data_IF_413959948403
#
_entry.id   IF_413959948403
#
_cell.length_a   1.000
_cell.length_b   1.000
_cell.length_c   1.000
_cell.angle_alpha   90.00
_cell.angle_beta   90.00
_cell.angle_gamma   90.00
#
_symmetry.space_group_name_H-M   'P 1'
#
loop_
_entity.id
_entity.type
_entity.pdbx_description
1 polymer ?
#
# COMPACT_ATOMS: atom_id res chain seq x y z
N UNK A 1 -14.37 5.89 -6.74
CA UNK A 1 -13.76 5.73 -5.36
C UNK A 1 -12.44 5.60 -5.25
N UNK A 2 -11.53 6.46 -4.67
CA UNK A 2 -10.55 6.46 -4.17
C UNK A 2 -10.43 4.83 -3.24
N UNK A 3 -9.04 4.33 -3.81
CA UNK A 3 -8.44 3.03 -2.87
C UNK A 3 -7.59 3.72 -1.84
N UNK A 4 -8.01 3.66 -0.47
CA UNK A 4 -6.78 4.40 0.25
C UNK A 4 -6.22 2.95 0.55
N UNK A 5 -4.65 3.33 0.56
CA UNK A 5 -4.12 1.62 0.93
C UNK A 5 -2.41 2.51 2.07
N UNK A 6 -2.29 1.25 2.76
CA UNK A 6 -1.36 1.50 3.89
C UNK A 6 -0.21 0.59 3.31
N UNK A 7 1.28 1.48 2.48
CA UNK A 7 2.15 1.15 2.22
C UNK A 7 3.02 0.77 3.93
N UNK A 8 3.18 -0.67 3.80
CA UNK A 8 4.45 -1.78 4.75
C UNK A 8 5.88 -1.38 3.93
N UNK A 9 6.43 -1.81 4.49
CA UNK A 9 7.93 -1.55 4.53
C UNK A 9 8.16 -3.40 4.93
N UNK A 10 8.23 -3.71 3.43
CA UNK A 10 8.33 -5.64 3.98
C UNK A 10 9.81 -5.93 4.60
N UNK A 11 10.46 -5.43 4.53
CA UNK A 11 11.75 -5.73 5.61
C UNK A 11 11.77 -5.18 7.42
N UNK A 12 11.04 -4.19 7.81
CA UNK A 12 10.49 -4.29 8.61
C UNK A 12 9.24 -4.44 9.11
N UNK A 13 8.22 -4.82 8.66
CA UNK A 13 6.68 -5.04 8.83
C UNK A 13 6.02 -4.10 8.85
N UNK A 14 6.68 -2.59 9.30
CA UNK A 14 5.74 -1.52 10.00
C UNK A 14 5.19 -0.58 8.38
N UNK A 15 4.43 -0.21 8.82
CA UNK A 15 3.28 0.77 8.16
C UNK A 15 4.73 1.84 7.46
N UNK A 16 4.64 2.56 6.65
CA UNK A 16 5.60 3.49 5.96
C UNK A 16 4.53 5.04 6.01
N UNK A 17 3.35 4.94 5.12
CA UNK A 17 2.87 5.57 5.07
C UNK A 17 0.99 5.88 4.44
N UNK A 18 0.38 6.29 4.10
CA UNK A 18 -1.08 6.01 3.47
C UNK A 18 -1.02 6.50 2.50
N UNK A 19 -1.61 5.96 1.25
CA UNK A 19 -1.48 6.37 -0.10
C UNK A 19 -3.09 6.40 -0.55
N UNK A 20 -3.55 7.38 -1.84
CA UNK A 20 -4.52 6.88 -2.11
C UNK A 20 -4.46 6.87 -3.45
N UNK A 21 -4.92 5.91 -4.15
CA UNK A 21 -5.00 5.63 -5.67
C UNK A 21 -6.23 5.57 -6.48
N UNK A 22 -6.04 5.76 -7.58
CA UNK A 22 -7.59 6.33 -8.05
C UNK A 22 -8.28 4.84 -8.39
N UNK A 23 -7.53 3.61 -8.54
CA UNK A 23 -7.62 2.30 -8.54
C UNK A 23 -7.31 1.28 -8.13
N UNK A 24 -7.38 -0.08 -7.46
CA UNK A 24 -6.42 -0.94 -7.40
C UNK A 24 -5.16 -0.94 -7.62
N UNK A 25 -4.33 -0.90 -6.78
CA UNK A 25 -2.78 -0.71 -7.24
C UNK A 25 -2.40 -2.31 -7.88
N UNK A 26 -1.50 -2.62 -8.33
CA UNK A 26 -1.01 -3.37 -9.48
C UNK A 26 -0.16 -4.14 -7.93
N UNK A 27 0.18 -5.81 -8.48
CA UNK A 27 1.22 -5.96 -7.16
C UNK A 27 3.27 -5.79 -7.94
N UNK A 28 2.94 -5.04 -9.03
CA UNK A 28 3.85 -4.10 -9.81
C UNK A 28 4.00 -2.92 -10.34
N UNK A 29 3.08 -1.82 -9.42
CA UNK A 29 3.19 -0.47 -9.76
C UNK A 29 4.18 0.12 -8.73
N UNK A 30 4.82 0.92 -9.70
CA UNK A 30 6.18 1.99 -9.18
C UNK A 30 5.42 2.80 -8.67
N UNK A 31 5.90 3.72 -7.61
CA UNK A 31 5.11 5.21 -7.09
C UNK A 31 6.01 5.90 -5.99
N UNK A 32 6.15 6.80 -5.73
CA UNK A 32 6.69 7.96 -5.39
C UNK A 32 6.05 7.65 -3.53
N UNK A 33 7.36 7.61 -3.02
CA UNK A 33 6.82 7.82 -1.11
C UNK A 33 7.01 8.87 -0.76
N UNK A 34 6.14 9.34 0.19
CA UNK A 34 6.35 10.68 0.79
C UNK A 34 8.10 10.91 0.91
N UNK A 35 8.68 10.40 0.90
CA UNK A 35 10.07 10.40 1.58
C UNK A 35 10.72 11.27 0.09
N UNK A 36 9.70 10.71 -1.54
CA UNK A 36 10.18 11.09 -2.47
C UNK A 36 11.48 10.07 -3.09
N UNK A 37 11.25 8.79 -2.13
CA UNK A 37 12.03 7.91 -3.14
C UNK A 37 10.75 7.02 -3.67
N UNK A 38 11.05 6.27 -5.26
CA UNK A 38 10.72 6.07 -5.84
C UNK A 38 10.95 4.41 -5.50
N UNK A 39 9.93 3.53 -5.57
CA UNK A 39 9.67 2.60 -4.79
C UNK A 39 8.78 1.32 -6.00
N UNK A 40 8.87 0.32 -6.19
CA UNK A 40 8.08 -0.76 -6.67
C UNK A 40 6.92 -1.75 -5.57
N UNK A 41 5.84 -1.63 -5.76
CA UNK A 41 5.06 -2.84 -4.72
C UNK A 41 5.74 -4.27 -5.20
N UNK A 42 6.23 -4.80 -3.90
CA UNK A 42 6.40 -6.62 -3.73
C UNK A 42 4.80 -7.39 -4.22
N UNK A 43 4.06 -6.50 -3.25
CA UNK A 43 2.63 -7.48 -3.33
C UNK A 43 1.57 -6.51 -2.80
N UNK A 44 0.49 -6.95 -2.91
CA UNK A 44 -0.57 -6.02 -2.59
C UNK A 44 -1.82 -7.06 -1.93
N UNK A 45 -2.12 -6.76 -0.80
CA UNK A 45 -2.63 -7.46 -0.02
C UNK A 45 -4.11 -6.68 0.55
N UNK A 46 -5.04 -7.69 0.06
CA UNK A 46 -5.97 -7.14 0.75
C UNK A 46 -7.04 -8.09 1.70
N UNK A 47 -7.18 -7.17 2.16
CA UNK A 47 -7.77 -7.77 3.56
C UNK A 47 -9.36 -7.69 4.05
N UNK A 48 -9.68 -8.39 4.64
CA UNK A 48 -11.10 -8.45 4.79
C UNK A 48 -11.78 -7.34 5.94
N UNK A 49 -12.78 -6.36 4.87
CA UNK A 49 -13.54 -5.54 5.86
C UNK A 49 -13.91 -5.72 7.37
N UNK A 50 -13.60 -5.02 8.16
CA UNK A 50 -14.02 -5.45 9.67
C UNK A 50 -15.57 -5.84 9.82
N UNK A 51 -16.52 -6.58 10.59
CA UNK A 51 -17.63 -6.35 10.70
C UNK A 51 -18.53 -4.88 10.87
N UNK A 52 -19.38 -5.27 9.62
CA UNK A 52 -19.94 -3.72 9.84
C UNK A 52 -19.74 -2.57 8.71
N UNK A 53 -18.24 -2.73 8.47
CA UNK A 53 -17.51 -1.71 7.27
C UNK A 53 -17.75 -2.21 6.28
N UNK A 54 -18.33 -1.05 5.40
CA UNK A 54 -17.83 -1.52 3.88
C UNK A 54 -16.70 -1.32 3.32
N UNK A 55 -15.33 -0.57 3.89
CA UNK A 55 -14.68 -0.58 3.58
C UNK A 55 -13.38 -1.52 3.65
N UNK A 56 -12.45 -1.96 2.25
CA UNK A 56 -11.75 -3.09 2.30
C UNK A 56 -10.67 -2.48 2.82
N UNK A 57 -10.05 -2.66 3.61
CA UNK A 57 -7.92 -2.18 3.87
C UNK A 57 -7.11 -2.91 2.66
N UNK A 58 -6.51 -2.21 2.30
CA UNK A 58 -5.81 -2.45 1.25
C UNK A 58 -4.09 -2.02 1.85
N UNK A 59 -3.44 -3.42 1.76
CA UNK A 59 -1.97 -2.98 2.34
C UNK A 59 -1.30 -2.94 0.97
N UNK A 60 -0.15 -2.22 0.31
CA UNK A 60 0.79 -2.36 -0.55
C UNK A 60 2.29 -2.74 0.20
N UNK A 61 2.66 -3.36 -0.03
CA UNK A 61 4.39 -4.20 0.57
C UNK A 61 5.31 -3.62 -0.56
N UNK A 62 6.14 -2.83 0.28
CA UNK A 62 7.30 -2.52 -0.92
C UNK A 62 8.56 -2.74 0.24
N UNK A 63 9.72 -2.96 -0.75
CA UNK A 63 10.94 -2.95 -0.01
C UNK A 63 11.88 -1.40 -0.15
N UNK A 64 11.70 -0.73 0.54
CA UNK A 64 12.76 0.76 0.35
C UNK A 64 14.01 0.66 0.13
N UNK A 65 14.96 1.19 -0.75
CA UNK A 65 16.27 1.21 -0.98
C UNK A 65 17.29 1.05 0.37
N UNK A 66 16.58 1.79 1.68
CA UNK A 66 17.71 2.23 3.20
C UNK A 66 17.87 3.43 2.46
#
# INVERSE_FOLDING_TARGET
>A
MPVIATVMNSTTGQPIQKISFGRMPKPWISFTLESGELVKADRVEIGKPAPGKVVVPVSVWVTPKG
#
